data_IF_207845234798
#
_entry.id   IF_207845234798
#
_cell.length_a   1.000
_cell.length_b   1.000
_cell.length_c   1.000
_cell.angle_alpha   90.00
_cell.angle_beta   90.00
_cell.angle_gamma   90.00
#
_symmetry.space_group_name_H-M   'P 1'
#
loop_
_entity.id
_entity.type
_entity.pdbx_description
1 polymer ?
#
# COMPACT_ATOMS: atom_id res chain seq x y z
N UNK A 1 -11.31 9.43 6.52
CA UNK A 1 -10.88 9.78 5.28
C UNK A 1 -9.38 8.92 4.60
N UNK A 2 -9.68 8.01 3.74
CA UNK A 2 -8.90 7.41 3.10
C UNK A 2 -7.83 7.79 2.09
N UNK A 3 -6.42 7.65 2.42
CA UNK A 3 -5.15 8.30 1.00
C UNK A 3 -5.10 7.10 0.57
N UNK A 4 -5.61 7.14 -1.00
CA UNK A 4 -5.17 6.44 -1.89
C UNK A 4 -3.81 6.27 -2.59
N UNK A 5 -2.90 5.24 -2.93
CA UNK A 5 -1.69 5.88 -3.41
C UNK A 5 -1.83 3.91 -4.06
N UNK A 6 -0.40 4.95 -4.99
CA UNK A 6 -0.05 3.65 -5.88
C UNK A 6 1.51 3.62 -5.42
N UNK A 7 1.95 1.82 -6.59
CA UNK A 7 3.05 1.56 -6.60
C UNK A 7 3.71 0.82 -7.44
N UNK A 8 4.24 2.08 -7.87
CA UNK A 8 4.83 2.11 -9.19
C UNK A 8 6.79 1.40 -9.16
N UNK A 9 6.23 0.12 -9.61
CA UNK A 9 6.87 -1.04 -9.63
C UNK A 9 6.76 -1.83 -8.59
N UNK A 10 6.12 -3.18 -8.86
CA UNK A 10 5.64 -4.43 -7.63
C UNK A 10 6.09 -5.43 -7.94
N UNK A 11 7.46 -5.31 -7.69
CA UNK A 11 8.74 -6.41 -7.64
C UNK A 11 8.58 -7.15 -5.86
N UNK A 12 9.85 -7.18 -5.39
CA UNK A 12 9.77 -7.67 -4.10
C UNK A 12 9.36 -6.63 -3.30
N UNK A 13 9.79 -5.08 -3.08
CA UNK A 13 9.92 -4.09 -2.27
C UNK A 13 7.92 -3.56 -2.69
N UNK A 14 7.30 -3.76 -4.01
CA UNK A 14 6.40 -3.27 -3.87
C UNK A 14 5.11 -4.36 -3.21
N UNK A 15 5.58 -5.98 -3.41
CA UNK A 15 4.70 -6.54 -2.74
C UNK A 15 4.52 -6.51 -0.77
N UNK A 16 6.13 -6.31 -0.65
CA UNK A 16 6.27 -5.76 0.93
C UNK A 16 5.98 -4.63 0.98
N UNK A 17 6.03 -3.54 0.49
CA UNK A 17 4.91 -2.49 0.89
C UNK A 17 3.20 -2.31 1.09
N UNK A 18 2.89 -3.33 -0.10
CA UNK A 18 1.33 -3.37 0.22
C UNK A 18 1.08 -4.41 1.58
N UNK A 19 1.96 -5.26 1.90
CA UNK A 19 1.77 -6.00 3.10
C UNK A 19 1.67 -5.20 4.80
N UNK A 20 2.62 -3.90 4.46
CA UNK A 20 3.11 -3.22 5.28
C UNK A 20 1.99 -2.34 5.68
N UNK A 21 1.46 -1.32 4.29
CA UNK A 21 0.33 -0.91 4.40
C UNK A 21 -0.92 -1.39 4.96
N UNK A 22 -1.62 -2.87 4.83
CA UNK A 22 -2.56 -3.40 5.42
C UNK A 22 -2.27 -3.58 6.66
N UNK A 23 -1.13 -3.82 6.81
CA UNK A 23 -1.12 -3.86 8.61
C UNK A 23 -0.82 -2.74 9.96
N UNK A 24 -0.25 -2.08 8.56
CA UNK A 24 0.56 -0.77 9.81
C UNK A 24 -0.65 0.31 9.23
N UNK A 25 -1.53 0.82 8.68
CA UNK A 25 -2.15 1.64 8.02
C UNK A 25 -3.69 1.29 7.95
N UNK A 26 -4.54 0.48 8.61
CA UNK A 26 -5.90 0.13 8.14
C UNK A 26 -6.68 1.10 8.06
N UNK A 27 -8.01 1.41 7.49
CA UNK A 27 -8.37 2.27 7.12
C UNK A 27 -7.93 3.62 6.57
N UNK A 28 -6.43 3.95 6.65
CA UNK A 28 -6.11 5.05 6.67
C UNK A 28 -5.23 5.14 4.78
N UNK A 29 -4.41 4.35 4.64
CA UNK A 29 -3.96 3.98 3.39
C UNK A 29 -4.81 2.79 2.36
N UNK A 30 -4.95 3.41 1.16
CA UNK A 30 -5.30 2.26 0.22
C UNK A 30 -4.46 2.05 -1.14
N UNK A 31 -3.73 1.28 -1.48
CA UNK A 31 -3.32 0.77 -2.33
C UNK A 31 -4.43 0.50 -3.49
N UNK A 32 -4.18 1.78 -4.47
CA UNK A 32 -5.35 1.80 -5.68
C UNK A 32 -4.80 1.58 -7.12
N UNK A 33 -3.39 1.23 -7.19
CA UNK A 33 -3.03 0.64 -8.46
C UNK A 33 -1.05 0.44 -8.21
#
# INVERSE_FOLDING_TARGET
MTTRIGINGFGRIGRLVLRATNALYPGKLEIAA
#
